data_IF_516253981003
#
_entry.id   IF_516253981003
#
_cell.length_a   1.000
_cell.length_b   1.000
_cell.length_c   1.000
_cell.angle_alpha   90.00
_cell.angle_beta   90.00
_cell.angle_gamma   90.00
#
_symmetry.space_group_name_H-M   'P 1'
#
loop_
_entity.id
_entity.type
_entity.pdbx_description
1 polymer ?
#
# COMPACT_ATOMS: atom_id res chain seq x y z
N UNK A 1 53.22 -8.75 -2.41
CA UNK A 1 53.09 -7.14 -2.60
C UNK A 1 52.60 -6.92 -3.38
N UNK A 2 51.17 -5.89 -3.22
CA UNK A 2 49.92 -5.34 -3.58
C UNK A 2 50.13 -4.80 -5.30
N UNK A 3 49.60 -5.32 -6.60
CA UNK A 3 48.94 -5.17 -7.52
C UNK A 3 47.68 -3.97 -7.42
N UNK A 4 47.71 -2.66 -7.35
CA UNK A 4 46.60 -1.81 -7.29
C UNK A 4 46.58 -1.43 -9.04
N UNK A 5 45.53 -1.66 -8.87
CA UNK A 5 44.91 -1.26 -10.65
C UNK A 5 43.92 -0.20 -10.20
N UNK A 6 44.11 1.15 -10.97
CA UNK A 6 42.99 2.09 -10.53
C UNK A 6 41.87 1.86 -11.28
N UNK A 7 41.05 1.80 -10.42
CA UNK A 7 39.50 2.05 -11.54
C UNK A 7 39.08 4.00 -11.87
N UNK A 8 39.52 4.14 -12.78
CA UNK A 8 38.78 5.12 -13.41
C UNK A 8 37.41 5.35 -14.04
N UNK A 9 37.35 6.43 -13.00
CA UNK A 9 35.44 6.93 -13.05
C UNK A 9 35.51 7.77 -14.13
N UNK A 10 34.38 7.16 -15.13
CA UNK A 10 33.97 8.10 -16.32
C UNK A 10 33.00 8.68 -16.02
N UNK A 11 33.32 9.83 -15.56
CA UNK A 11 31.98 11.10 -16.01
C UNK A 11 31.85 11.47 -17.24
N UNK A 12 30.17 11.13 -17.80
CA UNK A 12 29.73 11.47 -18.79
C UNK A 12 28.46 12.31 -18.74
N UNK A 13 28.30 13.19 -18.07
CA UNK A 13 27.98 14.22 -19.61
C UNK A 13 26.71 14.27 -19.59
N UNK A 14 25.84 15.51 -18.97
CA UNK A 14 24.73 15.79 -18.90
C UNK A 14 24.49 16.85 -20.25
N UNK A 15 23.27 16.17 -21.20
CA UNK A 15 22.91 17.08 -22.00
C UNK A 15 21.65 17.68 -21.74
N UNK A 16 21.81 19.04 -21.75
CA UNK A 16 20.77 19.87 -21.97
C UNK A 16 20.26 19.74 -23.49
N UNK A 17 18.79 20.55 -23.40
CA UNK A 17 18.20 20.95 -24.36
C UNK A 17 16.61 20.20 -24.72
N UNK A 18 15.10 20.35 -24.85
CA UNK A 18 15.16 21.37 -25.02
C UNK A 18 13.30 21.51 -24.86
N UNK A 19 13.12 23.00 -24.23
CA UNK A 19 11.67 23.03 -24.77
C UNK A 19 11.34 23.64 -25.40
N UNK A 20 10.06 22.91 -25.78
CA UNK A 20 9.04 23.40 -26.59
C UNK A 20 7.58 23.18 -26.04
N UNK A 21 7.10 24.92 -26.14
CA UNK A 21 5.82 25.06 -25.42
C UNK A 21 5.27 25.35 -26.48
N UNK A 22 4.07 24.29 -26.65
CA UNK A 22 3.14 24.51 -27.78
C UNK A 22 1.62 24.78 -26.69
N UNK A 23 1.28 25.55 -27.21
CA UNK A 23 0.04 26.46 -26.62
C UNK A 23 -0.97 25.84 -27.71
N UNK A 24 -1.72 24.97 -27.27
CA UNK A 24 -3.11 24.62 -27.56
C UNK A 24 -4.68 24.41 -26.35
N UNK A 25 -4.63 25.95 -26.59
CA UNK A 25 -6.04 26.34 -25.78
C UNK A 25 -7.13 25.35 -26.59
N UNK A 26 -7.56 24.28 -25.93
CA UNK A 26 -9.22 23.78 -26.83
C UNK A 26 -10.05 23.54 -25.16
N UNK A 27 -10.54 24.54 -24.68
CA UNK A 27 -12.02 24.65 -24.14
C UNK A 27 -12.71 23.49 -24.64
N UNK A 28 -13.52 22.40 -23.68
CA UNK A 28 -14.69 22.30 -23.76
C UNK A 28 -15.27 22.48 -22.54
N UNK A 29 -16.40 23.66 -22.93
CA UNK A 29 -16.93 24.63 -21.83
C UNK A 29 -18.15 22.65 -21.21
N UNK A 30 -17.26 22.89 -20.34
CA UNK A 30 -17.93 21.87 -18.82
C UNK A 30 -19.60 22.88 -18.64
N UNK A 31 -20.89 22.55 -18.89
CA UNK A 31 -21.80 22.59 -18.61
C UNK A 31 -21.77 21.78 -17.08
N UNK A 32 -22.02 22.54 -15.93
CA UNK A 32 -22.44 21.89 -14.72
C UNK A 32 -23.28 21.30 -14.74
N UNK A 33 -23.35 19.98 -14.31
CA UNK A 33 -24.85 19.05 -13.66
C UNK A 33 -25.31 19.91 -12.04
N UNK A 34 -26.02 20.15 -12.31
CA UNK A 34 -26.90 20.84 -11.06
C UNK A 34 -27.45 19.28 -10.70
N UNK A 35 -26.41 18.53 -9.85
CA UNK A 35 -27.09 18.05 -9.17
C UNK A 35 -27.08 18.02 -7.92
N UNK A 36 -28.85 18.69 -7.56
CA UNK A 36 -29.34 19.32 -6.37
C UNK A 36 -29.84 17.67 -5.73
N UNK A 37 -28.82 16.87 -5.94
CA UNK A 37 -29.66 15.84 -4.46
C UNK A 37 -30.23 16.51 -3.75
N UNK A 38 -31.58 16.73 -3.76
CA UNK A 38 -32.97 17.12 -2.99
C UNK A 38 -33.30 15.87 -2.27
N UNK A 39 -32.77 15.98 -0.84
CA UNK A 39 -33.60 15.16 0.26
C UNK A 39 -33.00 13.42 0.47
N UNK A 40 -32.29 13.77 1.94
CA UNK A 40 -33.25 12.67 2.85
C UNK A 40 -32.91 13.35 4.16
N UNK A 41 -33.57 14.71 4.29
CA UNK A 41 -33.66 15.17 5.99
C UNK A 41 -35.09 13.96 6.31
N UNK A 42 -34.45 13.14 7.42
CA UNK A 42 -35.23 12.39 7.88
C UNK A 42 -34.81 12.11 9.31
N UNK A 43 -34.65 12.94 9.82
CA UNK A 43 -34.64 12.61 11.37
C UNK A 43 -36.00 11.66 11.84
N UNK A 44 -35.97 10.92 12.44
CA UNK A 44 -36.82 9.97 13.36
C UNK A 44 -35.95 9.35 14.49
N UNK A 45 -35.67 9.79 15.48
CA UNK A 45 -36.10 8.83 16.72
C UNK A 45 -35.44 7.96 17.40
N UNK A 46 -34.88 8.12 18.23
CA UNK A 46 -34.36 7.28 19.83
C UNK A 46 -35.45 6.10 20.00
N UNK A 47 -35.02 5.75 20.72
CA UNK A 47 -35.63 4.37 22.07
C UNK A 47 -35.71 3.19 21.47
N UNK A 48 -35.37 2.16 22.24
CA UNK A 48 -34.82 2.27 24.00
C UNK A 48 -34.07 0.67 23.93
N UNK A 49 -33.23 0.33 24.77
CA UNK A 49 -33.16 -1.03 25.39
C UNK A 49 -34.68 -1.94 26.22
N UNK A 50 -34.61 -2.66 26.51
CA UNK A 50 -34.08 -3.81 27.02
C UNK A 50 -34.89 -5.09 26.65
N UNK A 51 -34.18 -6.25 26.83
CA UNK A 51 -34.65 -7.27 28.00
C UNK A 51 -33.40 -8.59 28.00
N UNK A 52 -32.53 -8.95 28.75
CA UNK A 52 -32.06 -10.24 29.23
C UNK A 52 -32.64 -10.87 29.44
N UNK A 53 -32.94 -12.11 29.31
CA UNK A 53 -32.18 -13.23 29.92
C UNK A 53 -31.84 -14.44 29.07
N UNK A 54 -30.95 -15.46 29.05
CA UNK A 54 -30.95 -16.25 29.68
C UNK A 54 -29.50 -17.63 30.56
N UNK A 55 -29.22 -17.50 31.57
CA UNK A 55 -28.76 -18.15 31.99
C UNK A 55 -27.13 -19.53 31.56
N UNK A 56 -26.03 -18.80 32.68
CA UNK A 56 -24.79 -18.95 32.66
C UNK A 56 -24.72 -20.90 32.70
N UNK A 57 -23.47 -21.28 32.30
CA UNK A 57 -22.76 -22.39 32.44
C UNK A 57 -21.41 -22.60 32.05
N UNK A 58 -20.54 -22.47 32.84
CA UNK A 58 -19.14 -22.35 32.40
C UNK A 58 -18.28 -23.79 31.76
N UNK A 59 -17.27 -23.74 31.23
CA UNK A 59 -16.51 -24.71 30.90
C UNK A 59 -16.29 -25.12 29.74
N UNK A 60 -14.56 -24.95 29.22
CA UNK A 60 -13.76 -25.70 28.32
C UNK A 60 -12.86 -24.48 27.80
N UNK A 61 -11.82 -24.63 27.76
CA UNK A 61 -10.69 -24.01 26.77
C UNK A 61 -10.62 -25.10 26.10
N UNK A 62 -10.81 -24.90 24.62
CA UNK A 62 -10.09 -24.87 23.05
C UNK A 62 -10.10 -23.73 22.50
N UNK A 63 -8.69 -23.52 21.93
CA UNK A 63 -8.99 -22.96 20.55
C UNK A 63 -9.19 -24.04 19.71
N UNK A 64 -9.96 -22.84 18.75
CA UNK A 64 -10.05 -23.26 17.28
C UNK A 64 -10.17 -22.42 16.31
N UNK A 65 -10.04 -21.97 15.02
CA UNK A 65 -10.28 -21.38 14.13
C UNK A 65 -11.41 -20.32 13.83
N UNK A 66 -11.19 -18.87 13.45
CA UNK A 66 -12.16 -18.37 13.43
C UNK A 66 -11.76 -17.99 11.71
N UNK A 67 -12.06 -18.86 10.95
CA UNK A 67 -12.35 -18.67 9.52
C UNK A 67 -13.25 -18.17 9.49
N UNK A 68 -14.03 -16.68 9.12
CA UNK A 68 -14.89 -16.09 8.50
C UNK A 68 -14.18 -15.03 7.23
N UNK A 69 -13.54 -15.44 6.37
CA UNK A 69 -13.91 -15.28 4.99
C UNK A 69 -15.27 -14.29 4.48
N UNK A 70 -14.64 -12.80 4.81
CA UNK A 70 -15.83 -12.14 4.60
C UNK A 70 -14.82 -11.71 3.35
N UNK A 71 -15.33 -12.05 2.17
CA UNK A 71 -14.64 -12.12 0.71
C UNK A 71 -14.85 -10.22 0.66
N UNK A 72 -13.98 -9.58 1.15
CA UNK A 72 -13.81 -8.26 0.34
C UNK A 72 -12.92 -8.66 -0.73
N UNK A 73 -13.50 -8.39 -1.90
CA UNK A 73 -13.12 -8.94 -3.18
C UNK A 73 -11.13 -8.25 -3.10
N UNK A 74 -10.39 -8.28 -3.46
CA UNK A 74 -9.12 -8.40 -3.80
C UNK A 74 -9.06 -7.37 -4.99
N UNK A 75 -10.22 -7.56 -5.20
CA UNK A 75 -10.21 -7.26 -7.05
C UNK A 75 -9.26 -5.84 -7.60
N UNK A 76 -8.43 -5.22 -7.03
CA UNK A 76 -8.16 -3.61 -7.61
C UNK A 76 -7.07 -3.63 -6.66
N UNK A 77 -6.27 -4.59 -6.42
CA UNK A 77 -4.86 -4.20 -5.60
C UNK A 77 -3.82 -4.89 -6.74
N UNK A 78 -2.67 -4.43 -7.02
CA UNK A 78 -2.04 -5.30 -8.07
C UNK A 78 -1.36 -6.95 -7.82
N UNK A 79 -1.53 -8.01 -8.70
CA UNK A 79 -1.16 -9.26 -8.24
C UNK A 79 -0.22 -10.02 -9.68
N UNK A 80 0.65 -10.77 -9.15
CA UNK A 80 1.67 -11.19 -10.02
C UNK A 80 1.36 -12.56 -9.94
N UNK A 81 1.44 -12.95 -11.42
CA UNK A 81 1.58 -15.01 -11.85
C UNK A 81 2.81 -15.49 -11.19
N UNK A 82 3.63 -14.73 -10.65
CA UNK A 82 4.83 -15.37 -10.66
C UNK A 82 4.69 -16.37 -9.11
N UNK A 83 5.72 -17.14 -8.98
CA UNK A 83 6.06 -17.77 -7.24
C UNK A 83 6.85 -17.02 -6.85
N UNK A 84 6.61 -16.99 -5.31
CA UNK A 84 7.59 -16.70 -4.74
C UNK A 84 8.69 -17.75 -4.46
N UNK A 85 10.24 -17.33 -4.44
CA UNK A 85 10.79 -18.44 -4.89
C UNK A 85 11.90 -18.79 -3.67
N UNK A 86 11.64 -17.33 -2.61
CA UNK A 86 12.47 -16.68 -1.78
C UNK A 86 13.92 -16.57 -2.07
N UNK A 87 14.15 -16.24 -3.24
CA UNK A 87 15.48 -15.48 -3.55
C UNK A 87 15.23 -14.66 -5.03
N UNK A 88 15.28 -13.41 -4.33
CA UNK A 88 15.13 -12.76 -5.30
C UNK A 88 16.17 -11.53 -5.96
N UNK A 89 16.11 -11.20 -7.27
CA UNK A 89 16.27 -10.19 -7.93
C UNK A 89 16.67 -8.79 -7.41
N UNK A 90 18.05 -8.37 -7.17
CA UNK A 90 18.40 -6.69 -6.88
C UNK A 90 17.85 -6.05 -8.19
N UNK A 91 16.89 -4.96 -7.40
CA UNK A 91 15.76 -3.99 -8.47
C UNK A 91 15.18 -3.24 -7.67
N UNK A 92 14.66 -2.71 -8.63
CA UNK A 92 13.48 -1.40 -7.97
C UNK A 92 12.34 -2.13 -8.40
N UNK A 93 11.38 -2.54 -7.66
CA UNK A 93 9.72 -2.50 -7.73
C UNK A 93 9.25 -2.01 -7.09
N UNK A 94 8.12 -1.56 -8.04
CA UNK A 94 7.29 -0.88 -7.96
C UNK A 94 5.86 -1.39 -7.95
N UNK A 95 4.86 -1.74 -6.89
CA UNK A 95 3.57 -2.09 -6.81
C UNK A 95 2.73 -1.39 -5.90
N UNK A 96 1.56 -1.59 -6.67
CA UNK A 96 0.11 -0.61 -6.27
C UNK A 96 -0.71 -1.35 -5.12
N UNK A 97 -0.32 -1.11 -4.15
CA UNK A 97 -1.48 -1.37 -3.33
C UNK A 97 -3.04 -0.79 -2.99
N UNK A 98 -3.73 -1.76 -2.92
CA UNK A 98 -5.11 -0.63 -2.79
C UNK A 98 -5.86 -0.85 -1.41
N UNK A 99 -6.83 -0.38 -0.70
CA UNK A 99 -7.58 -0.45 0.37
C UNK A 99 -8.64 0.57 0.44
N UNK A 100 -9.58 0.07 1.68
CA UNK A 100 -11.25 0.72 1.63
C UNK A 100 -12.06 -0.28 1.72
N UNK A 101 -13.56 -0.15 1.55
CA UNK A 101 -14.25 -0.88 1.69
C UNK A 101 -14.59 -1.52 0.32
N UNK A 102 -14.22 -0.28 -0.24
CA UNK A 102 -14.49 -0.42 -1.91
C UNK A 102 -13.29 0.01 -2.64
N UNK A 103 -12.02 -0.29 -2.01
CA UNK A 103 -10.57 -0.20 -2.63
C UNK A 103 -10.49 1.37 -3.18
N UNK A 104 -11.15 2.64 -2.36
CA UNK A 104 -11.20 4.10 -3.22
C UNK A 104 -9.55 4.36 -2.40
N UNK A 105 -8.95 4.26 -1.73
CA UNK A 105 -7.56 4.77 -1.82
C UNK A 105 -6.54 3.35 -2.03
N UNK A 106 -5.23 4.05 -2.23
CA UNK A 106 -4.34 3.38 -3.01
C UNK A 106 -3.14 3.67 -2.20
N UNK A 107 -1.83 3.37 -2.26
CA UNK A 107 -0.65 3.29 -2.30
C UNK A 107 0.35 3.12 -3.35
N UNK A 108 1.17 3.70 -3.65
CA UNK A 108 2.37 3.26 -4.92
C UNK A 108 3.75 2.58 -3.76
N UNK A 109 3.45 1.68 -3.75
CA UNK A 109 5.37 0.70 -3.11
C UNK A 109 6.45 0.71 -4.05
N UNK A 110 7.35 1.44 -3.59
CA UNK A 110 8.46 1.46 -4.41
C UNK A 110 9.76 1.00 -3.43
N UNK A 111 9.94 -0.24 -4.01
CA UNK A 111 10.89 -1.14 -2.90
C UNK A 111 12.39 -1.32 -3.85
N UNK A 112 13.00 -0.55 -3.30
CA UNK A 112 14.81 -1.33 -3.75
C UNK A 112 15.11 -2.69 -2.54
N UNK A 113 15.53 -3.48 -3.43
CA UNK A 113 16.18 -4.84 -2.96
C UNK A 113 17.51 -4.83 -3.71
N UNK A 114 18.24 -5.32 -2.25
CA UNK A 114 19.74 -5.80 -2.50
C UNK A 114 20.18 -6.23 -1.71
N UNK A 115 20.82 -7.64 -2.41
CA UNK A 115 21.45 -8.83 -1.70
C UNK A 115 20.34 -9.63 -0.64
N UNK A 116 19.26 -9.65 -1.27
CA UNK A 116 17.96 -10.21 -0.47
C UNK A 116 17.42 -9.08 0.47
N UNK A 117 17.90 -8.20 0.48
CA UNK A 117 17.40 -7.24 1.67
C UNK A 117 16.79 -6.01 1.21
N UNK A 118 15.77 -5.09 1.90
CA UNK A 118 15.06 -3.93 1.37
C UNK A 118 16.04 -2.86 1.80
N UNK A 119 16.88 -2.03 0.59
CA UNK A 119 17.59 -1.11 0.79
C UNK A 119 17.19 0.23 1.05
N UNK A 120 16.20 0.49 0.31
CA UNK A 120 14.98 1.46 0.22
C UNK A 120 13.67 1.26 -0.14
N UNK A 121 12.81 2.03 0.88
CA UNK A 121 11.17 2.16 0.68
C UNK A 121 10.92 3.54 0.47
N UNK A 122 10.09 3.90 -0.63
CA UNK A 122 9.11 4.80 -0.44
C UNK A 122 7.55 4.65 -0.92
N UNK A 123 6.86 5.69 -0.15
CA UNK A 123 5.17 5.32 0.06
C UNK A 123 4.92 6.74 -0.91
N UNK A 124 4.05 6.23 -1.92
CA UNK A 124 3.48 7.37 -2.26
C UNK A 124 1.67 7.02 -2.00
N UNK A 125 0.83 8.19 -1.01
CA UNK A 125 -0.36 7.67 -0.85
C UNK A 125 -1.38 8.40 -2.14
N UNK A 126 -2.30 7.98 -2.69
CA UNK A 126 -3.54 8.88 -3.12
C UNK A 126 -4.51 8.79 -1.93
N UNK A 127 -4.72 9.05 -1.48
CA UNK A 127 -6.03 9.01 -0.53
C UNK A 127 -7.38 9.63 -0.93
N UNK A 128 -8.28 9.00 -0.76
CA UNK A 128 -9.47 9.18 -1.13
C UNK A 128 -10.71 10.35 -0.04
N UNK A 129 -9.75 10.49 1.42
CA UNK A 129 -10.48 10.93 2.24
C UNK A 129 -9.37 11.81 3.29
N UNK A 130 -9.51 12.97 3.60
CA UNK A 130 -8.55 13.91 4.74
C UNK A 130 -8.23 12.72 5.50
N UNK A 131 -8.80 11.56 6.25
CA UNK A 131 -8.53 10.66 7.42
C UNK A 131 -7.72 9.89 6.84
N UNK A 132 -7.67 9.51 5.27
CA UNK A 132 -6.88 8.44 4.85
C UNK A 132 -5.18 9.08 4.13
N UNK A 133 -5.39 10.22 3.74
CA UNK A 133 -4.56 11.47 4.03
C UNK A 133 -3.66 11.25 5.03
N UNK A 134 -3.82 11.22 6.25
CA UNK A 134 -3.26 11.92 7.19
C UNK A 134 -2.48 10.40 7.69
N UNK A 135 -3.37 9.33 7.49
CA UNK A 135 -2.72 7.93 7.85
C UNK A 135 -1.51 7.64 6.99
N UNK A 136 -2.23 7.90 5.63
CA UNK A 136 -0.75 7.28 4.70
C UNK A 136 0.25 8.24 4.80
N UNK A 137 0.52 9.75 4.96
CA UNK A 137 1.52 10.26 5.23
C UNK A 137 2.25 9.59 6.73
N UNK A 138 1.71 10.07 7.56
CA UNK A 138 2.31 9.10 8.76
C UNK A 138 2.92 7.68 8.80
N UNK A 139 2.08 6.71 7.89
CA UNK A 139 2.88 5.23 7.68
C UNK A 139 3.77 5.44 6.55
N UNK A 140 3.71 7.19 5.45
CA UNK A 140 5.05 6.88 4.82
C UNK A 140 6.29 7.18 5.40
N UNK A 141 6.00 7.95 6.61
CA UNK A 141 7.32 8.60 7.54
C UNK A 141 7.34 7.18 8.53
N UNK A 142 7.07 6.70 8.86
CA UNK A 142 6.81 5.29 9.37
C UNK A 142 7.81 3.91 8.87
N UNK A 143 7.39 3.93 7.75
CA UNK A 143 7.34 2.15 7.01
C UNK A 143 9.08 2.46 6.86
N UNK A 144 10.03 3.18 6.23
CA UNK A 144 11.30 3.24 6.01
C UNK A 144 12.19 2.59 7.51
N UNK A 145 11.97 3.15 8.69
CA UNK A 145 12.58 2.18 10.11
C UNK A 145 11.73 0.80 10.43
N UNK A 146 10.72 0.44 9.77
CA UNK A 146 10.48 -0.91 10.12
C UNK A 146 10.58 -1.92 8.69
N UNK A 147 11.35 -1.39 8.05
CA UNK A 147 11.56 -2.52 6.86
C UNK A 147 12.96 -2.14 6.40
N UNK A 148 13.71 -1.02 6.19
CA UNK A 148 15.13 -0.90 5.56
C UNK A 148 16.01 -1.57 6.33
N UNK A 149 16.94 -2.28 5.84
CA UNK A 149 18.14 -2.78 6.50
C UNK A 149 17.30 -4.40 6.32
N UNK A 150 16.25 -5.12 6.26
CA UNK A 150 15.60 -6.15 6.57
C UNK A 150 15.96 -7.38 5.24
N UNK A 151 15.73 -8.81 5.40
CA UNK A 151 15.51 -9.37 4.33
C UNK A 151 14.04 -9.19 3.94
N UNK A 152 13.66 -9.09 2.77
CA UNK A 152 12.76 -9.28 1.85
C UNK A 152 11.73 -10.76 2.10
N UNK A 153 12.54 -11.63 2.43
CA UNK A 153 12.17 -12.90 2.75
C UNK A 153 10.70 -12.88 3.88
N UNK A 154 9.98 -12.92 3.89
CA UNK A 154 8.81 -12.99 5.19
C UNK A 154 8.54 -11.95 5.79
N UNK A 155 9.07 -10.78 5.45
CA UNK A 155 9.24 -9.39 5.46
C UNK A 155 7.55 -8.87 5.72
N UNK A 156 6.70 -8.50 7.16
CA UNK A 156 6.14 -7.76 7.52
C UNK A 156 5.89 -6.81 8.36
N UNK A 157 5.10 -6.08 8.38
CA UNK A 157 4.80 -5.03 9.25
C UNK A 157 3.85 -5.14 10.35
N UNK A 158 4.01 -5.07 10.87
CA UNK A 158 2.80 -4.55 11.96
C UNK A 158 2.05 -3.48 11.61
N UNK A 159 0.94 -2.73 12.64
CA UNK A 159 0.32 -1.37 12.29
C UNK A 159 1.31 -0.35 12.71
N UNK A 160 1.19 0.47 11.67
CA UNK A 160 2.08 1.72 11.74
C UNK A 160 1.71 2.95 12.23
N UNK A 161 2.06 3.67 13.08
CA UNK A 161 1.76 5.01 13.03
C UNK A 161 -0.25 5.05 12.93
N UNK A 162 -0.92 4.05 13.74
CA UNK A 162 -2.65 3.58 13.66
C UNK A 162 -3.21 3.43 12.01
N UNK A 163 -2.24 2.92 11.23
CA UNK A 163 -2.65 2.73 10.13
C UNK A 163 -3.19 1.58 9.40
N UNK A 164 -3.45 0.77 9.85
CA UNK A 164 -3.68 -0.73 10.05
C UNK A 164 -4.06 -0.93 8.48
N UNK A 165 -5.24 -0.29 7.49
CA UNK A 165 -5.22 -0.66 6.31
C UNK A 165 -4.80 -0.35 5.64
N UNK A 166 -3.54 0.79 5.77
CA UNK A 166 -2.37 0.90 4.75
C UNK A 166 -0.99 0.19 5.18
N UNK A 167 -0.84 -0.70 6.50
CA UNK A 167 0.22 -1.02 6.59
C UNK A 167 -0.53 -2.96 6.10
N UNK A 168 -2.26 -2.90 6.30
CA UNK A 168 -2.23 -4.18 5.32
C UNK A 168 -2.27 -4.35 3.42
N UNK A 169 -2.46 -3.19 2.92
CA UNK A 169 -2.02 -3.04 1.59
C UNK A 169 -0.79 -2.70 1.45
N UNK A 170 0.10 -2.61 2.18
CA UNK A 170 1.43 -2.66 2.27
C UNK A 170 1.86 -4.47 2.36
N UNK A 171 1.66 -4.43 3.44
CA UNK A 171 1.71 -6.20 3.16
C UNK A 171 1.54 -6.92 2.64
N UNK A 172 0.23 -6.81 1.42
CA UNK A 172 -0.09 -7.29 -0.09
C UNK A 172 0.84 -7.14 -1.11
N UNK A 173 1.54 -5.87 -0.65
CA UNK A 173 2.78 -5.28 -1.86
C UNK A 173 3.83 -5.78 -1.77
N UNK A 174 3.88 -6.44 -0.62
CA UNK A 174 5.33 -6.79 -0.51
C UNK A 174 5.63 -8.36 -1.02
N UNK A 175 4.31 -8.86 -1.07
CA UNK A 175 3.84 -10.05 -1.43
C UNK A 175 4.26 -10.19 -2.72
N UNK A 176 3.43 -8.80 -3.46
CA UNK A 176 3.73 -9.51 -5.31
C UNK A 176 4.95 -8.72 -5.07
N UNK A 177 5.71 -7.72 -4.51
CA UNK A 177 7.06 -7.28 -4.53
C UNK A 177 8.06 -8.78 -4.60
N UNK A 178 7.50 -9.61 -3.79
CA UNK A 178 8.38 -11.13 -3.46
C UNK A 178 8.27 -11.73 -4.75
N UNK A 179 6.69 -12.09 -4.66
CA UNK A 179 6.80 -12.79 -6.55
C UNK A 179 7.66 -12.07 -7.43
N UNK A 180 7.71 -10.49 -7.83
CA UNK A 180 8.05 -10.23 -9.11
C UNK A 180 9.73 -9.93 -8.97
N UNK A 181 10.72 -10.11 -7.57
CA UNK A 181 11.28 -10.17 -7.47
C UNK A 181 12.00 -11.28 -7.76
N UNK A 182 11.12 -12.30 -7.78
CA UNK A 182 11.61 -13.79 -7.63
C UNK A 182 12.46 -14.61 -9.16
N UNK A 183 14.04 -14.80 -8.71
CA UNK A 183 14.67 -15.53 -9.34
C UNK A 183 13.95 -17.01 -10.05
N UNK A 184 13.74 -17.02 -11.07
CA UNK A 184 13.21 -18.50 -11.64
C UNK A 184 13.93 -19.47 -12.11
#
# INVERSE_FOLDING_TARGET
MSTAQSNAVKVIALSAASIALLSACGEPKATPMDDEYAGNSGESVQSQEEKSKTDGKASGDTADDGDATKNRADANSATSDKQDTGNYADGDYSINGQYGPVGEDTIDVHLTVKDQNVTAVKIVGHPFTSISKKHQNDFAKAVPDAVVGKPLKDLKVDKLAGASWTSEAFNKALEVARQEASIQ
#
